data_IF_206551037678
#
_entry.id   IF_206551037678
#
_cell.length_a   1.000
_cell.length_b   1.000
_cell.length_c   1.000
_cell.angle_alpha   90.00
_cell.angle_beta   90.00
_cell.angle_gamma   90.00
#
_symmetry.space_group_name_H-M   'P 1'
#
loop_
_entity.id
_entity.type
_entity.pdbx_description
1 polymer ?
#
# COMPACT_ATOMS: atom_id res chain seq x y z
N UNK A 1 -21.01 21.89 -5.17
CA UNK A 1 -20.34 21.75 -6.25
C UNK A 1 -20.75 20.16 -6.48
N UNK A 2 -21.52 19.87 -7.99
CA UNK A 2 -21.43 18.49 -8.07
C UNK A 2 -20.37 17.55 -8.88
N UNK A 3 -19.93 16.50 -7.82
CA UNK A 3 -18.90 15.54 -8.30
C UNK A 3 -20.01 14.86 -9.72
N UNK A 4 -20.56 15.08 -10.48
CA UNK A 4 -21.13 14.43 -11.67
C UNK A 4 -20.56 13.58 -12.92
N UNK A 5 -19.04 13.74 -12.99
CA UNK A 5 -18.22 13.21 -13.56
C UNK A 5 -17.59 12.13 -13.19
N UNK A 6 -17.88 10.52 -12.93
CA UNK A 6 -17.61 9.10 -12.42
C UNK A 6 -16.05 9.66 -11.53
N UNK A 7 -15.29 9.23 -10.12
CA UNK A 7 -15.01 9.44 -9.43
C UNK A 7 -13.51 8.89 -10.30
N UNK A 8 -13.06 9.93 -10.00
CA UNK A 8 -12.28 10.15 -11.58
C UNK A 8 -11.16 8.82 -11.42
N UNK A 9 -11.21 8.07 -12.65
CA UNK A 9 -10.21 7.04 -12.90
C UNK A 9 -8.95 6.77 -12.84
N UNK A 10 -8.37 8.29 -12.71
CA UNK A 10 -7.39 8.27 -12.16
C UNK A 10 -6.24 7.14 -11.18
N UNK A 11 -5.50 6.42 -11.96
CA UNK A 11 -4.55 5.41 -11.28
C UNK A 11 -4.20 5.51 -10.07
N UNK A 12 -4.25 5.41 -8.91
CA UNK A 12 -3.51 5.48 -7.81
C UNK A 12 -1.64 5.89 -8.25
N UNK A 13 -1.48 7.06 -7.68
CA UNK A 13 0.49 7.07 -7.82
C UNK A 13 0.99 6.34 -6.78
N UNK A 14 0.20 6.57 -6.00
CA UNK A 14 1.27 5.74 -4.88
C UNK A 14 -0.19 4.96 -3.76
N UNK A 15 1.12 3.93 -2.89
CA UNK A 15 0.10 3.20 -1.75
C UNK A 15 0.84 2.87 -0.47
N UNK A 16 0.24 3.38 0.61
CA UNK A 16 0.65 3.11 1.96
C UNK A 16 0.63 1.27 1.73
N UNK A 17 2.05 0.94 2.79
CA UNK A 17 2.04 -0.33 2.45
C UNK A 17 2.68 -0.94 4.44
N UNK A 18 2.35 -1.82 4.62
CA UNK A 18 2.72 -2.25 5.80
C UNK A 18 3.15 -3.36 6.02
N UNK A 19 4.13 -4.13 6.12
CA UNK A 19 4.97 -5.74 6.53
C UNK A 19 4.35 -6.22 8.03
N UNK A 20 4.02 -7.36 8.12
CA UNK A 20 3.89 -7.87 9.13
C UNK A 20 5.44 -8.21 9.79
N UNK A 21 6.20 -7.45 10.86
CA UNK A 21 7.17 -7.70 10.85
C UNK A 21 7.19 -8.48 12.44
N UNK A 22 8.28 -9.55 12.73
CA UNK A 22 8.30 -9.95 14.27
C UNK A 22 8.43 -8.95 15.13
N UNK A 23 7.54 -9.54 15.98
CA UNK A 23 7.44 -8.24 17.44
C UNK A 23 6.21 -7.12 17.59
N UNK A 24 5.54 -6.87 16.03
CA UNK A 24 3.99 -6.08 15.84
C UNK A 24 3.37 -7.04 16.75
N UNK A 25 2.75 -6.29 17.96
CA UNK A 25 1.33 -7.23 18.65
C UNK A 25 0.29 -7.34 17.80
N UNK A 26 -0.83 -8.22 18.11
CA UNK A 26 -1.77 -8.52 17.56
C UNK A 26 -2.45 -7.39 17.94
N UNK A 27 -2.02 -6.33 18.78
CA UNK A 27 -3.91 -5.77 18.90
C UNK A 27 -3.50 -4.32 18.47
N UNK A 28 -1.94 -3.92 17.86
CA UNK A 28 -1.37 -2.77 16.71
C UNK A 28 -0.76 -1.43 17.57
N UNK A 29 0.54 -1.67 17.92
CA UNK A 29 1.52 -1.09 18.49
C UNK A 29 2.44 -0.77 17.04
N UNK A 30 1.68 -0.36 16.08
CA UNK A 30 2.97 -0.44 14.24
C UNK A 30 2.04 -1.36 13.59
N UNK A 31 1.53 -2.23 13.97
CA UNK A 31 0.41 -2.65 12.57
C UNK A 31 -0.03 -1.98 11.70
N UNK A 32 -0.74 -2.24 10.67
CA UNK A 32 -1.34 -1.64 9.63
C UNK A 32 -2.57 -0.61 9.91
N UNK A 33 -3.26 -0.90 11.05
CA UNK A 33 -4.51 0.09 11.18
C UNK A 33 -3.96 1.70 11.90
N UNK A 34 -2.96 1.88 13.14
CA UNK A 34 -2.63 2.85 13.45
C UNK A 34 -1.43 3.11 12.51
N UNK A 35 -0.71 2.86 11.05
CA UNK A 35 -0.11 3.33 10.40
C UNK A 35 -1.03 3.91 9.57
N UNK A 36 -1.91 3.33 8.97
CA UNK A 36 -3.37 3.86 8.13
C UNK A 36 -4.12 5.19 9.36
N UNK A 37 -4.27 5.47 10.46
CA UNK A 37 -4.44 6.31 11.12
C UNK A 37 -3.89 7.86 11.02
N UNK A 38 -2.64 7.53 10.94
CA UNK A 38 -1.41 7.83 10.94
C UNK A 38 -1.55 8.68 9.59
N UNK A 39 -1.11 8.11 8.58
CA UNK A 39 -1.29 8.79 7.22
C UNK A 39 -2.86 9.40 7.03
N UNK A 40 -4.36 9.18 7.10
CA UNK A 40 -5.32 9.56 7.36
C UNK A 40 -4.81 10.71 7.73
N UNK A 41 -4.85 11.23 8.97
CA UNK A 41 -4.58 12.72 9.81
C UNK A 41 -3.19 13.42 8.95
N UNK A 42 -2.47 13.31 8.24
CA UNK A 42 -1.76 13.68 7.26
C UNK A 42 -2.59 14.20 6.28
N UNK A 43 -3.24 13.18 4.94
CA UNK A 43 -3.72 13.45 4.40
C UNK A 43 -5.03 14.68 4.48
N UNK A 44 -5.81 14.38 5.41
CA UNK A 44 -7.05 15.30 5.80
C UNK A 44 -6.50 16.73 5.94
N UNK A 45 -4.80 17.16 5.67
CA UNK A 45 -4.82 18.34 6.02
C UNK A 45 -4.64 18.79 4.85
N UNK A 46 -4.75 18.53 3.52
CA UNK A 46 -4.72 18.43 2.08
C UNK A 46 -5.85 18.41 1.24
N UNK A 47 -6.60 17.58 1.76
CA UNK A 47 -7.91 17.86 1.57
C UNK A 47 -9.20 18.48 2.28
N UNK A 48 -10.37 18.36 1.30
CA UNK A 48 -11.50 19.54 1.72
C UNK A 48 -12.93 18.53 2.16
N UNK A 49 -13.10 17.46 1.56
CA UNK A 49 -13.80 16.68 2.20
C UNK A 49 -13.52 15.34 2.43
N UNK A 50 -14.20 14.64 3.22
CA UNK A 50 -14.19 13.02 3.93
C UNK A 50 -15.39 12.64 3.40
N UNK A 51 -15.13 11.44 2.37
CA UNK A 51 -16.70 10.27 2.61
C UNK A 51 -16.14 9.31 3.45
N UNK A 52 -16.98 8.66 4.42
CA UNK A 52 -16.89 7.48 5.19
C UNK A 52 -18.32 6.14 4.74
N UNK A 53 -18.01 5.26 5.07
CA UNK A 53 -18.95 4.09 4.75
C UNK A 53 -19.24 3.45 6.29
N UNK A 54 -19.97 3.29 6.87
CA UNK A 54 -20.25 2.97 8.49
C UNK A 54 -21.62 1.65 8.04
N UNK A 55 -21.04 0.61 8.43
CA UNK A 55 -22.01 -0.31 8.93
C UNK A 55 -22.64 -0.10 9.62
N UNK A 56 -23.88 -0.38 9.25
CA UNK A 56 -24.97 0.26 10.37
C UNK A 56 -25.54 -0.32 11.37
N UNK A 57 -25.10 -1.67 11.65
CA UNK A 57 -25.20 -2.86 12.30
C UNK A 57 -24.49 -2.64 13.69
N UNK A 58 -23.56 -1.67 13.56
CA UNK A 58 -22.62 -0.95 14.86
C UNK A 58 -22.90 0.39 15.46
N UNK A 59 -23.73 0.18 16.80
CA UNK A 59 -23.87 1.89 17.08
C UNK A 59 -22.88 2.61 17.85
N UNK A 60 -21.32 1.50 17.85
CA UNK A 60 -20.26 2.89 17.91
C UNK A 60 -20.84 3.96 17.14
N UNK A 61 -21.09 3.86 16.08
CA UNK A 61 -20.76 5.00 15.21
C UNK A 61 -22.41 6.41 15.49
N UNK A 62 -22.93 6.13 16.15
CA UNK A 62 -24.24 6.99 16.52
C UNK A 62 -24.15 8.43 16.69
N UNK A 63 -23.01 8.97 17.33
CA UNK A 63 -22.66 10.67 17.12
C UNK A 63 -22.28 10.64 15.65
N UNK A 64 -21.82 10.11 15.22
CA UNK A 64 -21.17 10.73 13.53
C UNK A 64 -22.55 10.12 12.66
N UNK A 65 -23.08 9.28 12.72
CA UNK A 65 -24.67 9.11 12.21
C UNK A 65 -25.55 10.28 12.37
N UNK A 66 -25.38 11.11 14.01
CA UNK A 66 -26.26 12.31 14.19
C UNK A 66 -25.39 13.62 13.23
N UNK A 67 -24.13 13.80 13.64
CA UNK A 67 -23.37 14.77 13.03
C UNK A 67 -23.13 14.98 11.91
N UNK A 68 -22.48 14.00 10.74
CA UNK A 68 -22.47 14.02 9.14
C UNK A 68 -23.70 13.81 8.69
N UNK A 69 -23.65 14.99 7.40
CA UNK A 69 -24.62 14.49 6.54
C UNK A 69 -24.83 13.40 5.92
N UNK A 70 -25.63 12.30 6.08
CA UNK A 70 -26.06 11.56 5.16
C UNK A 70 -25.96 12.06 3.38
N UNK A 71 -25.12 11.22 2.80
CA UNK A 71 -24.54 11.02 1.49
C UNK A 71 -26.14 10.88 0.51
N UNK A 72 -27.01 11.75 -0.02
CA UNK A 72 -27.95 10.83 -1.10
C UNK A 72 -27.49 10.00 -2.00
N UNK A 73 -28.54 9.10 -2.01
CA UNK A 73 -27.78 7.99 -3.12
C UNK A 73 -27.25 8.74 -4.89
N UNK A 74 -28.00 9.75 -5.17
CA UNK A 74 -27.54 10.49 -6.65
C UNK A 74 -26.17 11.23 -5.90
N UNK A 75 -25.66 10.75 -4.99
CA UNK A 75 -24.11 11.86 -4.65
C UNK A 75 -23.22 10.56 -3.87
N UNK A 76 -23.66 9.73 -3.65
CA UNK A 76 -22.87 8.29 -3.19
C UNK A 76 -21.91 8.28 -4.12
N UNK A 77 -20.67 8.21 -3.49
CA UNK A 77 -19.83 7.66 -4.19
C UNK A 77 -18.95 6.51 -4.76
N UNK A 78 -19.54 5.61 -3.39
CA UNK A 78 -19.34 4.20 -2.84
C UNK A 78 -20.49 3.32 -3.91
N UNK A 79 -19.85 2.53 -4.69
CA UNK A 79 -20.63 1.46 -5.17
C UNK A 79 -22.02 0.74 -4.22
N UNK A 80 -22.97 1.02 -4.37
CA UNK A 80 -24.18 0.20 -3.49
C UNK A 80 -24.04 0.40 -1.71
N UNK A 81 -23.23 2.19 -1.94
CA UNK A 81 -23.48 2.25 -0.19
C UNK A 81 -24.48 2.89 -0.02
N UNK A 82 -25.50 2.25 1.09
CA UNK A 82 -26.68 2.93 2.07
C UNK A 82 -26.43 3.76 2.99
N UNK A 83 -25.08 3.89 3.49
CA UNK A 83 -24.73 4.18 4.64
C UNK A 83 -23.27 5.11 4.75
N UNK A 84 -23.02 5.67 2.97
CA UNK A 84 -22.21 6.87 3.23
C UNK A 84 -22.43 8.11 3.93
N UNK A 85 -21.83 8.60 4.58
CA UNK A 85 -21.83 10.18 5.60
C UNK A 85 -20.50 10.89 4.55
N UNK A 86 -20.62 11.85 4.66
CA UNK A 86 -19.61 13.08 4.36
C UNK A 86 -19.92 14.20 5.41
N UNK A 87 -18.41 14.13 5.85
CA UNK A 87 -17.86 15.49 6.33
C UNK A 87 -16.99 16.32 6.00
N UNK A 88 -16.70 18.11 6.20
CA UNK A 88 -16.80 18.83 5.66
C UNK A 88 -15.01 18.87 6.42
N UNK A 89 -14.12 19.37 5.89
CA UNK A 89 -12.47 19.37 6.16
C UNK A 89 -12.39 21.07 6.20
N UNK A 90 -11.95 21.31 7.08
CA UNK A 90 -11.36 21.22 8.44
C UNK A 90 -12.53 21.21 9.61
N UNK A 91 -13.96 21.58 9.47
CA UNK A 91 -14.48 21.70 10.47
C UNK A 91 -15.09 20.65 10.79
N UNK A 92 -15.01 19.57 10.32
CA UNK A 92 -15.51 18.21 10.96
C UNK A 92 -14.33 17.47 11.44
N UNK A 93 -13.01 17.61 11.22
CA UNK A 93 -11.64 16.66 10.87
C UNK A 93 -12.05 16.49 12.72
N UNK A 94 -12.34 16.99 13.58
CA UNK A 94 -12.04 16.21 14.99
C UNK A 94 -13.17 15.48 15.43
N UNK A 95 -14.07 15.20 14.39
CA UNK A 95 -15.65 14.11 14.29
C UNK A 95 -14.83 12.84 13.68
N UNK A 96 -14.14 13.00 12.36
CA UNK A 96 -13.44 12.14 11.55
C UNK A 96 -12.03 11.67 12.37
N UNK A 97 -11.20 12.23 13.25
CA UNK A 97 -10.45 11.98 13.72
C UNK A 97 -11.32 10.77 15.28
N UNK A 98 -11.94 10.96 15.43
CA UNK A 98 -12.46 10.49 16.85
C UNK A 98 -12.52 9.12 16.71
N UNK A 99 -13.51 8.92 15.23
CA UNK A 99 -13.63 7.57 14.53
C UNK A 99 -12.31 6.73 14.05
N UNK A 100 -11.13 7.13 14.27
CA UNK A 100 -9.78 6.48 13.89
C UNK A 100 -9.31 6.40 15.42
N UNK A 101 -9.32 7.13 16.51
CA UNK A 101 -8.94 6.49 17.66
C UNK A 101 -9.43 5.36 18.32
N UNK A 102 -8.58 4.59 18.77
CA UNK A 102 -8.61 3.42 18.90
C UNK A 102 -7.66 3.17 20.69
N UNK A 103 -8.54 3.15 21.33
CA UNK A 103 -7.99 3.23 22.74
C UNK A 103 -7.35 2.10 23.52
N UNK A 104 -5.88 1.91 23.74
CA UNK A 104 -5.53 1.27 24.07
C UNK A 104 -6.13 -0.06 25.00
N UNK A 105 -5.90 -1.38 24.40
CA UNK A 105 -6.59 -2.67 24.77
C UNK A 105 -8.05 -2.54 24.58
N UNK A 106 -8.87 -1.63 23.45
CA UNK A 106 -10.41 -1.83 23.42
C UNK A 106 -10.09 -2.96 21.92
N UNK A 107 -10.84 -3.68 22.09
CA UNK A 107 -10.26 -4.86 20.90
C UNK A 107 -12.04 -4.63 20.55
N UNK A 108 -12.63 -3.60 20.66
CA UNK A 108 -14.23 -3.74 19.81
C UNK A 108 -14.07 -2.64 19.34
N UNK A 109 -13.33 -1.18 19.88
CA UNK A 109 -13.10 -0.08 18.96
C UNK A 109 -12.13 -0.64 17.64
N UNK A 110 -11.15 -0.93 18.17
CA UNK A 110 -10.18 -1.95 16.63
C UNK A 110 -11.05 -3.05 16.13
N UNK A 111 -11.86 -3.48 16.17
CA UNK A 111 -13.30 -4.08 15.55
C UNK A 111 -13.50 -3.26 14.42
N UNK A 112 -14.26 -2.53 15.45
CA UNK A 112 -14.99 -1.33 14.34
C UNK A 112 -13.92 -1.09 13.70
N UNK A 113 -13.11 -0.46 13.68
CA UNK A 113 -12.20 0.18 12.60
C UNK A 113 -11.82 -0.70 11.39
N UNK A 114 -11.72 -2.03 11.93
CA UNK A 114 -11.14 -3.01 10.99
C UNK A 114 -12.09 -3.29 10.20
N UNK A 115 -13.75 -3.72 10.79
CA UNK A 115 -14.55 -4.01 9.63
C UNK A 115 -15.52 -3.68 9.88
N UNK A 116 -15.86 -2.59 10.66
CA UNK A 116 -17.29 -2.12 10.54
C UNK A 116 -17.38 -0.34 9.74
N UNK A 117 -15.63 -0.10 9.91
CA UNK A 117 -15.65 1.29 9.09
C UNK A 117 -15.59 0.58 7.60
N UNK A 118 -16.22 0.27 6.69
CA UNK A 118 -15.86 0.01 5.22
C UNK A 118 -15.45 0.66 4.70
N UNK A 119 -15.24 2.20 3.90
CA UNK A 119 -14.67 2.71 3.19
C UNK A 119 -14.27 4.16 3.57
N UNK A 120 -13.34 4.50 3.17
CA UNK A 120 -13.20 5.92 3.38
C UNK A 120 -12.45 6.48 2.34
N UNK A 121 -12.55 7.56 2.46
CA UNK A 121 -12.15 8.73 0.97
C UNK A 121 -11.75 10.24 1.70
N UNK A 122 -10.86 10.48 1.02
CA UNK A 122 -10.61 12.02 0.96
C UNK A 122 -10.32 12.35 -0.17
N UNK A 123 -11.10 13.49 0.05
CA UNK A 123 -11.61 14.41 -1.54
C UNK A 123 -10.45 15.76 -1.27
N UNK A 124 -9.83 16.14 -2.15
CA UNK A 124 -9.64 17.23 -2.85
C UNK A 124 -10.69 18.10 -3.71
N UNK A 125 -10.77 19.35 -4.13
CA UNK A 125 -11.63 19.66 -5.01
C UNK A 125 -11.66 19.42 -6.88
N UNK A 126 -10.55 18.96 -7.03
CA UNK A 126 -10.65 18.53 -8.21
C UNK A 126 -10.17 17.27 -8.06
N UNK A 127 -9.43 15.72 -7.13
CA UNK A 127 -9.79 14.95 -7.02
C UNK A 127 -10.02 14.26 -5.95
N UNK A 128 -10.02 12.42 -5.64
CA UNK A 128 -9.63 12.03 -4.86
C UNK A 128 -7.77 12.16 -4.72
N UNK A 129 -8.01 11.64 -2.96
CA UNK A 129 -6.28 11.79 -2.53
C UNK A 129 -5.71 10.59 -1.75
N UNK A 130 -7.21 10.00 -1.51
CA UNK A 130 -6.94 8.77 -0.28
C UNK A 130 -8.18 7.89 -0.48
N UNK A 131 -7.74 6.30 -0.58
CA UNK A 131 -8.94 6.10 -0.90
C UNK A 131 -8.46 4.65 0.15
N UNK A 132 -9.37 4.01 1.16
CA UNK A 132 -9.07 3.04 2.17
C UNK A 132 -9.98 2.28 2.30
N UNK A 133 -9.70 0.48 1.73
CA UNK A 133 -10.49 -0.36 2.24
C UNK A 133 -10.00 -0.86 3.32
N UNK A 134 -10.33 -0.68 4.84
CA UNK A 134 -9.75 -1.49 5.45
C UNK A 134 -9.25 -3.06 5.72
N UNK A 135 -10.97 -3.67 5.60
CA UNK A 135 -11.16 -5.05 5.66
C UNK A 135 -10.68 -5.54 4.32
N UNK A 136 -10.55 -6.75 4.49
CA UNK A 136 -10.15 -7.84 3.47
C UNK A 136 -9.70 -7.82 2.07
N UNK A 137 -9.86 -5.95 1.20
CA UNK A 137 -8.79 -5.98 0.39
C UNK A 137 -7.87 -5.19 0.87
N UNK A 138 -7.77 -4.92 2.17
CA UNK A 138 -6.81 -4.18 2.43
C UNK A 138 -6.13 -2.84 1.32
N UNK A 139 -7.29 -1.83 0.71
CA UNK A 139 -7.25 -1.36 -0.44
C UNK A 139 -6.58 0.37 0.73
N UNK A 140 -5.51 0.43 0.09
CA UNK A 140 -4.68 2.03 0.99
C UNK A 140 -3.80 2.72 -0.45
N UNK A 141 -5.12 3.57 -1.10
CA UNK A 141 -4.68 4.12 -1.91
C UNK A 141 -4.16 5.35 -2.18
N UNK A 142 -3.30 5.99 -2.71
CA UNK A 142 -2.85 7.83 -2.64
C UNK A 142 -2.27 8.13 -4.17
N UNK A 143 -3.71 9.33 -4.39
CA UNK A 143 -3.25 9.74 -5.95
C UNK A 143 -2.86 11.48 -5.22
N UNK A 144 -1.60 11.40 -5.26
CA UNK A 144 -1.07 12.51 -5.33
C UNK A 144 -0.80 13.33 -6.13
N UNK A 145 -1.38 12.95 -7.46
CA UNK A 145 -1.25 13.70 -8.61
C UNK A 145 -1.80 15.45 -8.29
N UNK A 146 -0.51 16.51 -8.90
CA UNK A 146 -0.74 17.88 -8.53
C UNK A 146 -1.01 18.67 -7.02
N UNK A 147 -1.07 17.39 -6.68
CA UNK A 147 -1.07 18.17 -5.08
C UNK A 147 1.14 18.02 -4.46
N UNK A 148 1.94 19.10 -4.18
CA UNK A 148 2.80 19.24 -3.76
C UNK A 148 3.15 18.99 -2.12
N UNK A 149 4.26 18.41 -1.75
CA UNK A 149 4.46 18.43 -0.33
C UNK A 149 3.87 16.70 -0.02
N UNK A 150 3.03 16.54 -0.72
CA UNK A 150 2.38 15.25 0.48
C UNK A 150 3.00 13.77 0.09
N UNK A 151 3.43 13.44 -0.43
CA UNK A 151 4.21 12.22 -0.57
C UNK A 151 5.74 12.02 0.19
N UNK A 152 6.10 13.90 0.24
CA UNK A 152 7.43 14.01 1.53
C UNK A 152 6.76 14.37 2.72
N UNK A 153 5.74 14.83 3.13
CA UNK A 153 4.93 14.87 4.36
C UNK A 153 4.47 13.10 5.03
N UNK A 154 4.10 12.67 4.34
CA UNK A 154 3.82 11.04 4.58
C UNK A 154 5.48 10.32 4.77
N UNK A 155 6.14 10.52 3.76
CA UNK A 155 7.75 9.99 4.03
C UNK A 155 8.25 10.25 5.37
N UNK A 156 8.19 11.31 5.73
CA UNK A 156 8.46 12.16 6.94
C UNK A 156 7.58 11.84 8.49
N UNK A 157 6.55 10.87 8.07
CA UNK A 157 5.55 10.82 8.87
C UNK A 157 6.00 8.90 9.26
N UNK A 158 6.82 8.65 8.47
CA UNK A 158 6.93 7.42 8.63
C UNK A 158 8.38 6.79 8.32
N UNK A 159 9.48 7.84 8.41
CA UNK A 159 10.55 7.75 8.36
C UNK A 159 11.16 6.91 9.48
N UNK A 160 10.12 6.81 10.71
CA UNK A 160 11.32 5.91 11.58
C UNK A 160 9.72 4.86 12.35
N UNK A 161 9.16 4.67 11.45
CA UNK A 161 7.76 3.64 11.29
C UNK A 161 8.94 2.45 10.97
N UNK A 162 9.10 1.67 11.18
CA UNK A 162 9.90 0.46 10.45
C UNK A 162 9.32 -0.54 10.06
N UNK A 163 8.89 -0.72 8.46
CA UNK A 163 7.86 -2.00 8.01
C UNK A 163 6.65 -1.27 6.98
N UNK A 164 6.69 -0.37 7.32
CA UNK A 164 6.17 1.13 6.67
C UNK A 164 6.45 1.53 5.70
N UNK A 165 5.53 2.14 4.58
CA UNK A 165 6.55 3.29 3.58
C UNK A 165 5.29 3.17 2.77
N UNK A 166 5.21 4.62 2.38
CA UNK A 166 4.46 5.02 0.77
C UNK A 166 5.18 4.71 -0.30
N UNK A 167 5.24 3.94 -1.30
CA UNK A 167 5.42 3.88 -2.37
C UNK A 167 4.83 3.73 -3.23
N UNK A 168 5.44 3.80 -4.92
CA UNK A 168 4.98 4.63 -5.92
C UNK A 168 3.82 2.97 -6.55
N UNK A 169 2.61 3.46 -7.24
CA UNK A 169 1.97 2.15 -6.95
C UNK A 169 2.26 1.20 -8.56
N UNK A 170 2.89 1.85 -9.07
CA UNK A 170 3.27 0.78 -10.78
C UNK A 170 4.81 0.48 -10.22
N UNK A 171 5.68 0.37 -9.16
CA UNK A 171 6.49 -0.35 -8.73
C UNK A 171 7.64 0.75 -8.82
N UNK A 172 8.77 0.26 -7.91
CA UNK A 172 9.51 1.31 -7.58
C UNK A 172 10.70 1.65 -8.77
N UNK A 173 10.91 -0.13 -9.39
CA UNK A 173 11.70 0.35 -10.65
C UNK A 173 11.37 -1.20 -11.71
N UNK A 174 11.17 -0.89 -12.93
CA UNK A 174 10.88 -1.11 -13.98
C UNK A 174 12.37 -1.71 -15.37
N UNK A 175 12.43 -2.67 -15.70
CA UNK A 175 13.59 -3.03 -16.60
C UNK A 175 13.31 -3.98 -17.97
N UNK A 176 13.57 -4.04 -18.72
CA UNK A 176 13.13 -5.43 -19.81
C UNK A 176 14.77 -5.67 -20.62
N UNK A 177 14.93 -6.84 -20.18
CA UNK A 177 16.23 -7.52 -20.70
C UNK A 177 15.50 -8.89 -21.39
N UNK A 178 16.17 -8.77 -22.97
CA UNK A 178 15.92 -10.27 -23.54
C UNK A 178 14.25 -10.62 -23.30
N UNK A 179 13.55 -9.90 -24.01
CA UNK A 179 11.87 -9.68 -24.64
C UNK A 179 11.36 -10.21 -22.76
N UNK A 180 12.01 -9.93 -21.93
CA UNK A 180 11.33 -10.14 -20.18
C UNK A 180 11.62 -8.82 -19.78
N UNK A 181 10.00 -8.70 -19.11
CA UNK A 181 9.97 -7.18 -17.72
C UNK A 181 10.29 -7.50 -16.69
N UNK A 182 11.03 -7.14 -15.99
CA UNK A 182 11.40 -7.23 -14.60
C UNK A 182 10.69 -6.04 -13.58
N UNK A 183 9.47 -6.30 -13.13
CA UNK A 183 8.99 -4.94 -12.07
C UNK A 183 9.10 -5.03 -10.66
N UNK A 184 10.51 -4.82 -9.91
CA UNK A 184 10.12 -4.49 -8.69
C UNK A 184 9.22 -3.71 -7.68
N UNK A 185 8.45 -4.45 -7.43
CA UNK A 185 6.98 -4.24 -6.52
C UNK A 185 7.65 -4.27 -4.90
N UNK A 186 7.06 -3.38 -3.67
CA UNK A 186 6.93 -3.56 -2.77
C UNK A 186 7.97 -4.94 -2.21
N UNK A 187 6.82 -5.93 -2.41
CA UNK A 187 6.37 -7.61 -1.76
C UNK A 187 7.04 -8.87 -2.93
N UNK A 188 7.31 -8.37 -3.84
CA UNK A 188 7.76 -9.25 -4.78
C UNK A 188 8.41 -8.56 -6.14
N UNK A 189 9.77 -9.49 -6.72
CA UNK A 189 10.07 -9.16 -8.14
C UNK A 189 9.04 -9.66 -9.27
N UNK A 190 8.19 -9.21 -9.77
CA UNK A 190 7.20 -9.61 -10.62
C UNK A 190 8.21 -9.88 -12.08
N UNK A 191 8.12 -10.50 -12.84
CA UNK A 191 8.30 -10.91 -13.99
C UNK A 191 7.44 -11.47 -15.29
N UNK A 192 7.83 -10.79 -16.32
CA UNK A 192 6.96 -11.18 -17.54
C UNK A 192 7.18 -10.94 -18.68
N UNK A 193 7.19 -12.02 -19.42
CA UNK A 193 7.21 -12.08 -21.22
C UNK A 193 6.09 -12.11 -21.62
N UNK A 194 6.13 -12.45 -22.97
CA UNK A 194 4.50 -12.35 -24.11
C UNK A 194 3.98 -13.60 -23.78
N UNK A 195 4.58 -14.62 -22.71
CA UNK A 195 3.70 -15.74 -23.13
C UNK A 195 3.67 -16.15 -21.70
N UNK A 196 4.30 -15.66 -20.86
CA UNK A 196 4.27 -16.08 -19.43
C UNK A 196 4.42 -14.88 -18.09
N UNK A 197 4.05 -14.88 -17.23
CA UNK A 197 4.29 -14.09 -16.15
C UNK A 197 4.53 -14.96 -14.58
N UNK A 198 5.44 -14.46 -13.97
CA UNK A 198 5.62 -14.86 -12.55
C UNK A 198 5.72 -13.58 -11.25
N UNK A 199 5.49 -13.89 -10.58
CA UNK A 199 5.81 -13.52 -9.13
C UNK A 199 6.61 -13.59 -8.04
N UNK A 200 8.10 -13.44 -7.53
CA UNK A 200 8.57 -13.68 -6.28
C UNK A 200 8.41 -12.79 -5.09
N UNK A 201 8.12 -13.97 -4.43
CA UNK A 201 8.18 -13.21 -2.84
C UNK A 201 10.03 -12.65 -2.01
N UNK A 202 9.61 -10.97 -2.07
CA UNK A 202 10.99 -10.87 -1.73
C UNK A 202 11.48 -11.08 -0.48
N UNK A 203 10.43 -12.08 0.93
CA UNK A 203 10.96 -12.51 1.91
C UNK A 203 11.74 -13.67 1.76
N UNK A 204 11.95 -14.00 0.68
CA UNK A 204 12.21 -15.14 0.23
C UNK A 204 13.83 -15.38 -0.73
N UNK A 205 14.30 -13.67 -0.51
CA UNK A 205 15.15 -13.06 -1.38
C UNK A 205 16.22 -12.86 -0.10
N UNK A 206 17.75 -13.70 -0.24
CA UNK A 206 18.71 -13.53 0.72
C UNK A 206 19.86 -12.73 0.61
N UNK A 207 20.02 -12.73 -0.71
CA UNK A 207 21.21 -11.85 -1.08
C UNK A 207 20.62 -11.15 -2.49
N UNK A 208 21.41 -9.71 -2.72
CA UNK A 208 21.27 -9.13 -3.89
C UNK A 208 22.71 -8.54 -4.13
N UNK A 209 23.31 -9.13 -5.28
CA UNK A 209 24.87 -8.41 -5.38
C UNK A 209 24.83 -7.91 -6.94
N UNK A 210 25.33 -6.68 -7.13
CA UNK A 210 25.45 -6.15 -8.54
C UNK A 210 26.67 -6.28 -8.73
N UNK A 211 27.32 -7.04 -10.24
CA UNK A 211 28.13 -6.91 -10.64
C UNK A 211 28.28 -6.03 -12.30
N UNK A 212 28.22 -5.01 -11.88
CA UNK A 212 27.99 -3.68 -12.73
C UNK A 212 28.88 -3.80 -13.93
N UNK A 213 30.22 -4.57 -13.55
CA UNK A 213 31.14 -5.23 -14.79
C UNK A 213 30.43 -6.27 -15.81
N UNK A 214 29.60 -7.14 -15.56
CA UNK A 214 29.22 -7.99 -15.89
C UNK A 214 27.70 -7.26 -16.46
N UNK A 215 26.84 -6.19 -16.02
CA UNK A 215 25.75 -6.01 -16.30
C UNK A 215 25.03 -6.66 -15.98
N UNK A 216 24.99 -6.98 -14.54
CA UNK A 216 24.04 -8.15 -13.75
C UNK A 216 23.60 -8.18 -12.42
N UNK A 217 22.59 -8.51 -12.05
CA UNK A 217 22.04 -8.46 -10.96
C UNK A 217 22.07 -9.93 -10.14
N UNK A 218 22.76 -10.45 -9.79
CA UNK A 218 22.63 -11.74 -9.21
C UNK A 218 21.18 -11.91 -7.58
N UNK A 219 20.54 -12.92 -8.04
CA UNK A 219 19.77 -13.20 -6.70
C UNK A 219 19.65 -14.15 -5.94
N UNK A 220 20.30 -14.31 -4.86
CA UNK A 220 20.27 -15.40 -4.11
C UNK A 220 18.74 -15.65 -3.37
N UNK A 221 18.26 -16.99 -3.70
CA UNK A 221 16.85 -17.12 -2.96
C UNK A 221 17.13 -18.33 -2.00
N UNK A 222 16.32 -18.01 -0.78
CA UNK A 222 15.76 -19.38 0.23
C UNK A 222 15.01 -20.40 -1.02
N UNK A 223 15.56 -21.88 -0.49
CA UNK A 223 14.29 -22.78 -1.24
C UNK A 223 13.07 -22.94 -1.01
N UNK A 224 12.72 -23.22 -1.18
CA UNK A 224 10.91 -23.31 -1.06
C UNK A 224 11.04 -24.53 -0.07
N UNK A 225 10.06 -24.20 1.02
CA UNK A 225 10.22 -24.58 2.18
C UNK A 225 8.86 -25.80 1.80
N UNK A 226 9.38 -27.37 2.36
CA UNK A 226 8.74 -28.16 1.49
C UNK A 226 7.33 -28.40 2.46
N UNK A 227 6.80 -27.56 3.35
CA UNK A 227 5.45 -27.33 3.91
C UNK A 227 4.67 -26.38 3.48
N UNK A 228 5.00 -25.57 2.84
CA UNK A 228 4.37 -24.79 2.05
C UNK A 228 2.86 -24.95 0.56
N UNK A 229 2.74 -26.05 1.14
CA UNK A 229 1.23 -26.61 0.31
C UNK A 229 0.08 -25.65 0.55
N UNK A 230 0.19 -25.18 1.95
CA UNK A 230 -1.30 -24.21 2.07
C UNK A 230 -1.05 -23.07 1.86
N UNK A 231 0.22 -22.75 2.15
CA UNK A 231 0.21 -20.78 1.35
C UNK A 231 0.02 -20.80 0.09
N UNK A 232 -0.07 -21.95 -1.18
CA UNK A 232 -0.58 -21.85 -2.35
C UNK A 232 -2.04 -21.32 -2.60
N UNK A 233 -2.65 -21.08 -1.52
CA UNK A 233 -4.28 -21.08 -1.69
C UNK A 233 -4.96 -19.50 -1.72
N UNK A 234 -3.61 -18.35 -1.47
CA UNK A 234 -3.87 -17.21 -1.32
C UNK A 234 -3.21 -16.06 -2.07
N UNK A 235 -2.17 -17.16 -3.39
CA UNK A 235 -1.77 -16.18 -4.84
C UNK A 235 -2.47 -16.69 -6.14
N UNK A 236 -4.06 -16.79 -6.20
CA UNK A 236 -4.99 -16.77 -7.59
C UNK A 236 -4.83 -15.35 -7.82
N UNK A 237 -3.81 -15.06 -8.86
CA UNK A 237 -4.21 -14.49 -10.06
C UNK A 237 -2.93 -14.07 -11.20
N UNK A 238 -2.62 -15.11 -11.69
CA UNK A 238 -1.70 -14.83 -13.20
C UNK A 238 -0.67 -15.77 -12.93
N UNK A 239 -0.35 -16.70 -13.97
CA UNK A 239 0.73 -17.65 -14.73
C UNK A 239 1.39 -18.29 -13.87
N UNK A 240 1.44 -19.93 -14.20
CA UNK A 240 2.70 -20.47 -13.99
C UNK A 240 3.17 -20.93 -12.78
N UNK A 241 2.52 -21.23 -11.71
CA UNK A 241 2.96 -21.30 -10.04
C UNK A 241 4.09 -22.40 -10.36
N UNK A 242 5.48 -22.57 -11.06
CA UNK A 242 6.43 -23.31 -10.65
C UNK A 242 7.22 -23.65 -11.33
N UNK A 243 7.77 -22.06 -12.08
CA UNK A 243 8.97 -21.54 -12.35
C UNK A 243 10.03 -21.05 -10.88
N UNK A 244 11.28 -21.67 -10.76
CA UNK A 244 12.47 -21.55 -10.08
C UNK A 244 12.77 -19.81 -10.46
N UNK A 245 12.83 -19.20 -9.00
CA UNK A 245 13.09 -17.67 -8.98
C UNK A 245 14.16 -17.78 -10.05
N UNK A 246 14.81 -16.21 -10.90
CA UNK A 246 16.01 -16.25 -11.58
C UNK A 246 16.60 -15.84 -10.42
N UNK A 247 18.03 -16.75 -10.93
CA UNK A 247 19.35 -16.45 -10.08
C UNK A 247 20.27 -15.53 -10.38
N UNK A 248 19.87 -15.05 -11.64
CA UNK A 248 20.38 -13.65 -12.24
C UNK A 248 19.95 -13.06 -12.65
N UNK A 249 19.88 -11.96 -13.15
CA UNK A 249 18.90 -10.78 -14.45
C UNK A 249 20.27 -10.03 -14.14
N UNK A 250 19.83 -9.78 -15.97
CA UNK A 250 20.84 -8.46 -16.26
C UNK A 250 20.39 -7.40 -17.22
N UNK A 251 21.40 -6.66 -16.15
CA UNK A 251 20.98 -4.87 -16.46
C UNK A 251 21.04 -4.32 -18.07
N UNK A 252 19.95 -4.27 -18.96
CA UNK A 252 19.97 -3.69 -20.09
C UNK A 252 21.67 -2.36 -20.66
N UNK A 253 21.92 -2.69 -21.66
CA UNK A 253 23.09 -1.78 -22.02
C UNK A 253 22.50 -0.12 -21.51
N UNK A 254 23.00 0.87 -21.03
CA UNK A 254 22.35 2.04 -20.99
C UNK A 254 21.46 2.40 -19.90
N UNK A 255 20.97 1.15 -18.68
CA UNK A 255 20.20 1.44 -17.89
C UNK A 255 21.09 1.66 -16.68
N UNK A 256 20.21 2.06 -15.93
CA UNK A 256 20.90 2.71 -14.70
C UNK A 256 21.54 1.43 -13.63
N UNK A 257 22.23 0.87 -13.85
CA UNK A 257 22.31 -0.67 -12.96
C UNK A 257 21.98 0.08 -11.40
N UNK A 258 22.42 1.18 -10.83
CA UNK A 258 22.52 1.79 -9.45
C UNK A 258 21.40 2.33 -8.83
N UNK A 259 20.42 2.64 -10.14
CA UNK A 259 18.98 2.50 -9.88
C UNK A 259 18.86 1.64 -9.16
N UNK A 260 18.17 0.16 -9.79
CA UNK A 260 17.78 -1.12 -9.70
C UNK A 260 18.67 -1.22 -8.19
N UNK A 261 19.55 -1.40 -7.80
CA UNK A 261 20.42 -1.53 -6.79
C UNK A 261 19.94 -0.86 -5.66
N UNK A 262 19.40 0.68 -5.85
CA UNK A 262 18.90 1.42 -5.13
C UNK A 262 17.96 1.57 -4.34
N UNK A 263 16.72 0.65 -5.23
CA UNK A 263 15.06 0.11 -5.44
C UNK A 263 15.51 -0.95 -4.52
N UNK A 264 16.32 -2.16 -3.98
CA UNK A 264 16.37 -2.98 -3.17
C UNK A 264 17.03 -2.19 -2.17
N UNK A 265 17.70 -1.40 -1.86
CA UNK A 265 18.09 -0.91 -0.54
C UNK A 265 16.99 -0.05 0.09
N UNK A 266 16.79 0.88 -0.80
CA UNK A 266 14.87 1.29 -0.03
C UNK A 266 14.29 0.23 0.49
N UNK A 267 13.72 -0.58 -0.18
CA UNK A 267 12.77 -1.68 0.64
C UNK A 267 13.50 -2.03 1.72
N UNK A 268 14.83 -2.49 1.18
CA UNK A 268 15.43 -3.07 2.90
C UNK A 268 15.28 -2.34 4.12
N UNK A 269 15.78 -0.89 4.13
CA UNK A 269 15.91 -0.03 5.01
C UNK A 269 14.44 0.73 5.14
N UNK A 270 13.67 0.61 4.37
CA UNK A 270 11.69 1.26 5.05
C UNK A 270 11.18 0.38 5.87
N UNK A 271 10.98 -0.74 4.63
CA UNK A 271 9.74 -2.44 4.96
C UNK A 271 10.87 -2.78 6.08
N UNK A 272 12.38 -2.70 6.10
CA UNK A 272 12.68 -3.71 7.00
C UNK A 272 13.51 -5.29 6.16
N UNK A 273 13.35 -5.37 5.06
CA UNK A 273 13.43 -6.62 4.53
C UNK A 273 14.72 -7.37 4.90
N UNK A 274 15.54 -8.72 5.54
CA UNK A 274 16.01 -8.88 5.64
C UNK A 274 17.39 -9.76 4.70
N UNK A 275 17.06 -9.43 3.62
CA UNK A 275 18.09 -9.39 2.68
C UNK A 275 19.48 -8.32 2.71
N UNK A 276 20.43 -9.19 2.16
CA UNK A 276 21.46 -8.42 2.08
C UNK A 276 21.73 -7.45 0.58
N UNK A 277 22.36 -6.46 0.60
CA UNK A 277 22.55 -5.33 -0.63
C UNK A 277 23.54 -4.85 -0.98
N UNK A 278 24.62 -5.91 -2.07
CA UNK A 278 26.09 -5.84 -2.05
C UNK A 278 26.14 -5.22 -3.47
N UNK A 279 27.28 -4.66 -3.48
CA UNK A 279 27.98 -4.14 -4.96
C UNK A 279 29.12 -5.37 -4.73
N UNK A 280 29.42 -6.01 -5.87
CA UNK A 280 31.23 -6.40 -5.75
C UNK A 280 31.84 -5.84 -6.67
N UNK A 281 32.92 -5.41 -5.32
CA UNK A 281 34.15 -4.53 -6.43
C UNK A 281 34.65 -5.81 -6.57
N UNK A 282 35.43 -5.24 -8.19
CA UNK A 282 36.15 -5.92 -8.98
C UNK A 282 37.82 -6.20 -7.79
#
# INVERSE_FOLDING_TARGET
MEFTETFDAAEPTHRLVTRRLSGVKDWDELGGVTVENRAIRVLMDYGTVVHLELDPKHGQFETVQRELAQVPDSKCIFVGSDHEFRASLPEDRALVESLLEIPDGDTDAWTDRLFYFVEFVVLTDQSWLYRSVPHEAHIREINAGGIEGVIEKLNETFAQVRGSAVVPFGGLVSWTTGGTTYDLKWNSLYCSDREKSASYDLERLRQVTALFSENLVRLDWKPVPAESLLRRTVWRVLGSGSAAPPPQVEIPAGEDGEKILDAFRQLRERLGYEYDVETSSD
#
